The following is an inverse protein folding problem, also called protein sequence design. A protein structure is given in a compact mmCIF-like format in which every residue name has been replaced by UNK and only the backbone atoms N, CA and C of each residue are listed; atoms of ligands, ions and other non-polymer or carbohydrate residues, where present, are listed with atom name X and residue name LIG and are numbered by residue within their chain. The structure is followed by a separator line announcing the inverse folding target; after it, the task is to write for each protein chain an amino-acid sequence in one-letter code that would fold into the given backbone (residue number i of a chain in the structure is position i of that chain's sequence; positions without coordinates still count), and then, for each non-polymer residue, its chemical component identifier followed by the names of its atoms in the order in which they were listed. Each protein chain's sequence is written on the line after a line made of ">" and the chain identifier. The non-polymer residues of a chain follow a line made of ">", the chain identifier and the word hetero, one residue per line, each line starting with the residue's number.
data_IF_561114367228
#
_entry.id   IF_561114367228
#
_cell.length_a   1.000
_cell.length_b   1.000
_cell.length_c   1.000
_cell.angle_alpha   90.00
_cell.angle_beta   90.00
_cell.angle_gamma   90.00
#
_symmetry.space_group_name_H-M   'P 1'
#
loop_
_entity.id
_entity.type
_entity.pdbx_description
1 polymer ?
#
# COMPACT_ATOMS: atom_id res chain seq x y z
N UNK A 1 -8.37 16.96 -1.92
CA UNK A 1 -7.32 15.53 -1.64
C UNK A 1 -7.25 15.00 -2.87
N UNK A 2 -8.71 14.08 -3.11
CA UNK A 2 -8.98 13.49 -4.54
C UNK A 2 -8.34 13.87 -5.68
N UNK A 3 -9.11 15.02 -5.64
CA UNK A 3 -9.45 16.11 -7.50
C UNK A 3 -7.99 16.41 -7.33
N UNK A 4 -7.30 16.85 -6.44
CA UNK A 4 -5.65 17.80 -6.53
C UNK A 4 -4.96 16.49 -7.01
N UNK A 5 -4.97 15.08 -6.49
CA UNK A 5 -4.44 14.15 -6.79
C UNK A 5 -4.32 13.83 -8.12
N UNK A 6 -6.03 13.57 -8.75
CA UNK A 6 -6.48 13.22 -9.87
C UNK A 6 -5.87 14.33 -11.22
N UNK A 7 -6.26 15.64 -10.73
CA UNK A 7 -4.98 16.92 -11.51
C UNK A 7 -3.61 16.64 -11.66
N UNK A 8 -3.23 16.03 -10.42
CA UNK A 8 -1.68 15.97 -10.75
C UNK A 8 -1.20 14.47 -11.52
N UNK A 9 -2.52 13.64 -11.82
CA UNK A 9 -2.04 12.16 -13.12
C UNK A 9 -2.75 13.24 -14.39
N UNK A 10 -3.39 13.71 -14.59
CA UNK A 10 -3.63 14.41 -15.70
C UNK A 10 -2.60 15.02 -16.54
N UNK A 11 -1.47 16.10 -15.64
CA UNK A 11 -0.59 17.13 -15.62
C UNK A 11 0.36 16.27 -15.58
N UNK A 12 1.04 15.04 -15.34
CA UNK A 12 2.10 14.26 -15.85
C UNK A 12 2.02 13.23 -16.22
N UNK A 13 0.88 12.66 -16.85
CA UNK A 13 0.45 11.43 -17.61
C UNK A 13 -0.63 12.01 -18.81
N UNK A 14 -0.32 13.34 -19.48
CA UNK A 14 -1.27 13.51 -20.30
C UNK A 14 -1.84 12.90 -21.79
N UNK A 15 -1.00 11.59 -22.07
CA UNK A 15 -1.44 10.57 -22.98
C UNK A 15 -2.10 9.49 -22.36
N UNK A 16 -2.36 9.28 -21.09
CA UNK A 16 -3.45 8.57 -20.53
C UNK A 16 -4.37 8.75 -20.38
N UNK A 17 -5.38 7.50 -20.72
CA UNK A 17 -7.05 7.69 -20.19
C UNK A 17 -6.94 7.25 -18.82
N UNK A 18 -7.97 8.53 -18.01
CA UNK A 18 -8.02 7.77 -16.53
C UNK A 18 -9.45 7.33 -16.58
N UNK A 19 -9.54 5.63 -16.27
CA UNK A 19 -10.59 4.84 -16.25
C UNK A 19 -10.84 5.07 -14.86
N UNK A 20 -12.36 5.12 -14.31
CA UNK A 20 -12.68 4.82 -13.05
C UNK A 20 -13.42 3.35 -13.14
N UNK A 21 -13.29 2.90 -11.92
CA UNK A 21 -13.67 1.44 -11.72
C UNK A 21 -14.87 1.86 -10.73
N UNK A 22 -15.77 1.08 -10.78
CA UNK A 22 -16.91 0.95 -9.36
C UNK A 22 -17.99 -0.56 -10.03
N UNK A 23 -18.86 0.00 -9.38
CA UNK A 23 -20.17 -1.46 -9.27
C UNK A 23 -20.28 -1.55 -10.64
N UNK A 24 -20.69 -0.10 -11.38
CA UNK A 24 -21.09 -0.66 -12.77
C UNK A 24 -20.84 -1.07 -14.05
N UNK A 25 -18.86 -1.34 -13.59
CA UNK A 25 -18.12 -2.03 -14.29
C UNK A 25 -16.90 -2.87 -14.08
N UNK A 26 -17.08 -3.24 -12.46
CA UNK A 26 -16.71 -4.47 -12.07
C UNK A 26 -17.21 -5.40 -11.15
N UNK A 27 -17.38 -6.35 -11.46
CA UNK A 27 -18.26 -7.24 -10.68
C UNK A 27 -17.55 -7.62 -9.65
N UNK A 28 -18.28 -7.49 -8.55
CA UNK A 28 -18.17 -7.67 -7.15
C UNK A 28 -18.43 -8.87 -6.76
N UNK A 29 -19.21 -9.59 -7.43
CA UNK A 29 -19.41 -11.39 -7.01
C UNK A 29 -18.32 -11.93 -7.87
N UNK A 30 -17.67 -11.92 -8.60
CA UNK A 30 -16.17 -12.28 -8.73
C UNK A 30 -15.33 -13.38 -8.28
N UNK A 31 -15.24 -13.27 -6.72
CA UNK A 31 -14.84 -14.01 -5.68
C UNK A 31 -15.47 -13.92 -4.02
N UNK A 32 -16.02 -14.66 -3.38
CA UNK A 32 -16.24 -14.44 -1.85
C UNK A 32 -15.80 -13.64 -1.32
N UNK A 33 -14.50 -13.80 -1.23
CA UNK A 33 -13.37 -12.51 -0.87
C UNK A 33 -13.96 -11.09 -1.17
N UNK A 34 -14.63 -10.64 -2.70
CA UNK A 34 -14.55 -9.52 -2.51
C UNK A 34 -16.27 -9.13 -2.57
N UNK A 35 -16.85 -10.53 -2.51
CA UNK A 35 -18.88 -9.58 -2.32
C UNK A 35 -18.69 -9.54 -0.57
N UNK A 36 -17.84 -10.88 0.20
CA UNK A 36 -18.09 -10.39 1.12
C UNK A 36 -17.95 -9.13 2.08
N UNK A 37 -16.77 -8.66 1.25
CA UNK A 37 -15.76 -7.08 1.92
C UNK A 37 -16.68 -6.07 1.75
N UNK A 38 -17.49 -6.57 0.35
CA UNK A 38 -18.33 -5.23 -0.59
C UNK A 38 -19.54 -5.29 0.45
N UNK A 39 -20.22 -6.09 0.83
CA UNK A 39 -21.41 -6.43 1.42
C UNK A 39 -21.22 -5.97 3.19
N UNK A 40 -20.16 -5.96 3.71
CA UNK A 40 -19.50 -5.31 4.89
C UNK A 40 -19.13 -3.93 4.81
N UNK A 41 -19.45 -3.25 3.47
CA UNK A 41 -18.93 -2.13 3.43
C UNK A 41 -17.62 -1.77 3.19
N UNK A 42 -16.51 -2.91 3.44
CA UNK A 42 -15.13 -2.79 3.45
C UNK A 42 -14.41 -2.58 2.29
N UNK A 43 -14.76 -1.29 1.34
CA UNK A 43 -14.47 -1.30 0.14
C UNK A 43 -13.00 -0.93 -0.07
N UNK A 44 -12.36 -0.70 0.86
CA UNK A 44 -10.43 -0.84 0.42
C UNK A 44 -10.20 -2.31 0.41
N UNK A 45 -11.11 -3.23 0.73
CA UNK A 45 -10.67 -4.71 0.43
C UNK A 45 -11.36 -5.12 -0.33
N UNK A 46 -12.03 -4.84 -0.93
CA UNK A 46 -12.65 -4.51 -2.49
C UNK A 46 -11.15 -4.19 -3.34
N UNK A 47 -10.86 -2.88 -3.07
CA UNK A 47 -9.82 -2.62 -4.22
C UNK A 47 -8.80 -2.87 -4.43
N UNK A 48 -8.54 -3.63 -2.82
CA UNK A 48 -7.54 -4.60 -2.41
C UNK A 48 -7.18 -5.65 -3.73
N UNK A 49 -8.17 -6.53 -4.20
CA UNK A 49 -8.30 -7.49 -5.13
C UNK A 49 -8.30 -6.44 -6.46
N UNK A 50 -9.57 -5.88 -6.47
CA UNK A 50 -9.57 -5.10 -8.05
C UNK A 50 -9.06 -4.30 -8.46
N UNK A 51 -7.88 -3.57 -8.02
CA UNK A 51 -6.64 -3.20 -8.35
C UNK A 51 -5.77 -4.73 -9.37
N UNK A 52 -5.63 -5.82 -8.62
CA UNK A 52 -5.08 -7.03 -9.32
C UNK A 52 -5.63 -7.09 -10.54
N UNK A 53 -6.88 -7.02 -10.46
CA UNK A 53 -7.74 -7.81 -11.43
C UNK A 53 -7.76 -6.92 -12.83
N UNK A 54 -7.53 -5.25 -12.47
CA UNK A 54 -7.60 -4.33 -13.75
C UNK A 54 -6.45 -4.70 -14.11
N UNK A 55 -5.39 -4.78 -13.28
CA UNK A 55 -3.92 -4.70 -13.86
C UNK A 55 -3.65 -6.09 -14.93
N UNK A 56 -3.85 -7.02 -14.45
CA UNK A 56 -4.06 -8.33 -14.50
C UNK A 56 -5.11 -8.70 -16.34
N UNK A 57 -5.99 -8.07 -16.18
CA UNK A 57 -6.91 -8.17 -17.50
C UNK A 57 -6.71 -6.92 -18.38
N UNK A 58 -6.25 -5.59 -18.12
CA UNK A 58 -5.66 -4.35 -19.08
C UNK A 58 -4.38 -3.68 -19.08
N UNK A 59 -4.16 -4.47 -18.18
CA UNK A 59 -2.45 -3.02 -18.04
C UNK A 59 -2.73 -1.81 -17.49
N UNK A 60 -1.72 -1.15 -17.65
CA UNK A 60 -1.65 0.05 -17.12
C UNK A 60 -1.23 0.45 -16.05
N UNK A 61 -1.75 1.48 -15.19
CA UNK A 61 -1.07 2.28 -14.30
C UNK A 61 -1.85 2.14 -13.43
N UNK A 62 -2.11 1.52 -11.70
CA UNK A 62 -3.00 2.06 -10.75
C UNK A 62 -2.29 2.96 -9.97
N UNK A 63 -3.12 3.75 -9.12
CA UNK A 63 -2.80 4.90 -8.33
C UNK A 63 -4.62 4.71 -7.15
N UNK A 64 -3.96 4.90 -5.60
CA UNK A 64 -5.06 5.10 -4.65
C UNK A 64 -5.31 6.30 -4.69
N UNK A 65 -6.53 6.76 -4.86
CA UNK A 65 -7.27 8.50 -5.41
C UNK A 65 -6.65 9.53 -4.46
N UNK A 66 -5.67 9.12 -3.25
CA UNK A 66 -5.22 10.17 -2.32
C UNK A 66 -3.08 9.91 -2.77
N UNK A 67 -3.23 9.67 -3.76
CA UNK A 67 -1.42 9.62 -4.33
C UNK A 67 -0.97 10.95 -5.15
N UNK A 68 -0.78 11.77 -4.50
CA UNK A 68 -0.66 13.07 -6.03
C UNK A 68 1.14 12.58 -6.40
N UNK A 69 1.16 12.68 -7.91
CA UNK A 69 2.29 12.88 -8.25
C UNK A 69 2.84 14.14 -8.10
N UNK A 70 4.37 14.39 -8.33
CA UNK A 70 4.85 15.73 -8.50
C UNK A 70 6.25 15.37 -9.68
N UNK A 71 6.19 14.42 -10.13
CA UNK A 71 7.08 14.25 -11.32
C UNK A 71 6.65 13.50 -12.43
N UNK A 72 6.96 13.76 -14.09
CA UNK A 72 6.55 12.23 -14.52
C UNK A 72 7.43 10.88 -14.29
N UNK A 73 6.73 10.16 -14.37
CA UNK A 73 7.14 8.64 -13.91
C UNK A 73 7.76 8.05 -15.64
N UNK A 74 7.58 8.38 -16.76
CA UNK A 74 7.88 7.52 -18.07
C UNK A 74 9.58 7.17 -17.89
N UNK A 75 10.02 7.41 -17.01
CA UNK A 75 11.39 6.66 -16.89
C UNK A 75 11.57 5.57 -16.41
N UNK A 76 10.56 5.84 -15.00
CA UNK A 76 9.94 4.46 -14.48
C UNK A 76 9.06 3.50 -15.58
N UNK A 77 8.10 3.79 -16.23
CA UNK A 77 7.17 3.23 -17.08
C UNK A 77 8.10 2.16 -18.79
N UNK A 78 9.41 3.52 -18.81
CA UNK A 78 9.90 2.63 -19.69
C UNK A 78 11.26 1.50 -18.86
N UNK A 79 11.52 1.54 -18.17
CA UNK A 79 11.61 0.49 -17.73
C UNK A 79 11.36 -0.93 -17.04
N UNK A 80 9.94 -0.38 -17.42
CA UNK A 80 8.77 -1.60 -17.51
C UNK A 80 7.81 -2.00 -16.03
N UNK A 81 6.95 -2.57 -15.79
CA UNK A 81 6.49 -2.79 -14.48
C UNK A 81 6.41 -2.52 -13.60
N UNK A 82 6.51 -2.05 -12.74
CA UNK A 82 6.89 -1.33 -10.92
C UNK A 82 5.80 -0.94 -10.06
N UNK A 83 6.18 -0.96 -8.91
CA UNK A 83 5.92 -1.23 -7.35
C UNK A 83 6.62 -0.89 -6.48
N UNK A 84 6.18 -0.21 -5.95
CA UNK A 84 6.65 0.69 -4.55
C UNK A 84 6.84 0.62 -3.50
N UNK A 85 8.06 0.51 -2.46
CA UNK A 85 8.28 0.13 -1.00
C UNK A 85 7.02 1.11 -0.28
N UNK A 86 6.46 0.54 0.61
CA UNK A 86 6.45 1.46 2.10
C UNK A 86 7.17 1.36 3.49
N UNK A 87 7.73 2.15 3.71
CA UNK A 87 8.89 1.70 4.41
C UNK A 87 8.22 1.99 5.88
N UNK A 88 8.43 0.73 6.80
CA UNK A 88 7.78 0.31 7.79
C UNK A 88 8.61 1.68 9.17
N UNK A 89 7.63 1.77 10.19
CA UNK A 89 8.27 2.47 11.34
C UNK A 89 9.00 1.48 12.08
N UNK A 90 9.94 2.27 12.42
CA UNK A 90 10.93 1.66 13.51
C UNK A 90 10.81 0.22 14.42
N UNK A 91 9.69 0.41 14.95
CA UNK A 91 9.42 -0.58 16.03
C UNK A 91 8.26 -1.56 15.15
N UNK A 92 7.62 -1.06 13.87
CA UNK A 92 7.12 -2.70 12.89
C UNK A 92 8.17 -3.36 13.02
N UNK A 93 7.62 -4.81 13.37
CA UNK A 93 8.52 -6.01 12.36
C UNK A 93 7.57 -6.74 11.89
N UNK A 94 7.85 -7.37 10.73
CA UNK A 94 7.17 -7.86 9.58
C UNK A 94 8.22 -8.51 8.71
N UNK A 95 8.46 -9.87 9.04
CA UNK A 95 9.48 -10.95 8.80
C UNK A 95 10.33 -10.34 8.11
N UNK A 96 11.12 -9.81 8.95
CA UNK A 96 12.84 -8.93 9.02
C UNK A 96 12.82 -7.40 7.86
N UNK A 97 11.86 -7.55 7.55
CA UNK A 97 11.25 -6.68 6.17
C UNK A 97 11.77 -5.08 6.75
N UNK A 98 12.39 -3.88 6.69
CA UNK A 98 12.35 -2.48 6.71
C UNK A 98 10.95 -2.04 6.00
N UNK A 99 10.66 -2.16 5.12
CA UNK A 99 9.77 -1.78 3.71
C UNK A 99 8.76 -2.78 3.66
N UNK A 100 7.81 -2.85 2.94
CA UNK A 100 7.11 -3.93 2.26
C UNK A 100 6.38 -3.28 0.80
N UNK A 101 5.83 -4.08 -0.12
CA UNK A 101 5.46 -3.83 -1.42
C UNK A 101 3.98 -3.02 -1.22
N UNK A 102 4.06 -2.15 -1.46
CA UNK A 102 2.66 -1.24 -1.10
C UNK A 102 2.11 -0.94 -2.61
N UNK A 103 1.36 -1.40 -3.44
CA UNK A 103 0.35 -1.34 -4.56
C UNK A 103 -0.45 -0.10 -4.50
N UNK A 104 -0.58 0.31 -3.36
CA UNK A 104 -1.52 1.50 -3.26
C UNK A 104 -0.99 3.01 -3.48
N UNK A 105 0.07 2.95 -3.35
CA UNK A 105 1.80 3.61 -3.64
C UNK A 105 2.03 4.24 -4.96
N UNK A 106 1.14 3.62 -6.50
CA UNK A 106 1.08 3.29 -7.50
C UNK A 106 1.72 1.69 -7.74
N UNK A 107 1.45 1.71 -8.83
CA UNK A 107 1.77 0.32 -9.49
C UNK A 107 1.58 0.22 -11.16
N UNK A 108 2.49 -0.36 -11.69
CA UNK A 108 2.19 -0.69 -13.07
C UNK A 108 2.35 -2.47 -13.06
N UNK A 109 1.43 -2.93 -14.45
CA UNK A 109 1.79 -3.73 -14.99
C UNK A 109 1.14 -4.21 -16.65
N UNK A 110 1.92 -4.80 -16.99
CA UNK A 110 1.38 -5.51 -18.34
C UNK A 110 0.35 -6.29 -18.31
N UNK A 111 -0.89 -6.37 -19.24
CA UNK A 111 -1.43 -7.75 -19.22
C UNK A 111 -1.14 -8.86 -18.81
N UNK A 112 -1.99 -9.36 -17.93
CA UNK A 112 -1.43 -11.15 -18.03
C UNK A 112 -0.31 -11.44 -17.57
N UNK A 113 0.36 -10.50 -16.74
CA UNK A 113 1.67 -10.53 -16.18
C UNK A 113 1.71 -11.68 -14.98
N UNK A 114 2.55 -12.61 -14.89
CA UNK A 114 2.45 -13.42 -13.79
C UNK A 114 2.66 -13.75 -12.74
N UNK A 115 3.40 -12.44 -12.21
CA UNK A 115 3.29 -11.96 -10.69
C UNK A 115 2.15 -10.85 -10.44
N UNK A 116 1.55 -10.58 -11.32
CA UNK A 116 0.16 -10.24 -10.75
C UNK A 116 -1.09 -11.52 -10.77
N UNK A 117 -0.39 -12.61 -11.79
CA UNK A 117 -1.59 -13.99 -11.72
C UNK A 117 -1.54 -14.37 -10.30
N UNK A 118 0.17 -14.71 -9.51
CA UNK A 118 0.12 -15.11 -8.21
C UNK A 118 -0.50 -14.33 -7.32
N UNK A 119 -0.68 -12.84 -7.48
CA UNK A 119 -1.39 -12.09 -6.36
C UNK A 119 -2.77 -12.44 -6.53
N UNK A 120 -3.49 -12.62 -7.68
CA UNK A 120 -4.77 -12.79 -8.00
C UNK A 120 -4.89 -14.35 -7.24
N UNK A 121 -3.91 -15.65 -7.43
CA UNK A 121 -4.14 -16.76 -6.82
C UNK A 121 -4.18 -16.62 -5.51
N UNK A 122 -3.80 -15.66 -4.45
CA UNK A 122 -3.58 -15.59 -3.27
C UNK A 122 -4.97 -15.51 -3.13
N UNK A 123 -6.23 -14.56 -3.76
CA UNK A 123 -7.51 -14.33 -3.25
C UNK A 123 -8.56 -15.83 -3.81
N UNK A 124 -8.03 -16.48 -5.05
CA UNK A 124 -8.61 -17.85 -4.93
C UNK A 124 -8.89 -19.19 -3.79
N UNK A 125 -10.23 -18.76 -3.74
CA UNK A 125 -11.45 -19.31 -2.51
C UNK A 125 -10.92 -19.26 -1.23
N UNK A 126 -10.62 -17.80 -1.13
CA UNK A 126 -10.25 -16.94 0.35
C UNK A 126 -11.63 -16.11 0.18
N UNK A 127 -12.16 -16.14 1.17
CA UNK A 127 -13.21 -15.44 2.27
C UNK A 127 -12.63 -14.34 3.11
N UNK A 128 -13.23 -13.26 3.38
CA UNK A 128 -12.66 -12.11 4.06
C UNK A 128 -13.75 -11.94 5.69
N UNK A 129 -14.97 -12.84 5.62
CA UNK A 129 -15.36 -13.41 6.80
C UNK A 129 -14.84 -15.16 6.87
N UNK A 130 -14.12 -15.11 8.06
CA UNK A 130 -13.47 -15.91 9.06
C UNK A 130 -14.54 -17.07 8.94
N UNK A 131 -14.54 -18.43 9.11
CA UNK A 131 -14.93 -19.69 9.62
C UNK A 131 -15.76 -19.01 11.22
N UNK A 132 -15.08 -18.57 12.37
CA UNK A 132 -15.86 -17.92 13.23
C UNK A 132 -16.50 -16.53 12.97
N UNK A 133 -17.08 -16.17 11.35
CA UNK A 133 -18.54 -15.16 11.44
C UNK A 133 -17.03 -13.21 11.50
N UNK A 134 -15.99 -13.06 11.38
CA UNK A 134 -15.31 -12.11 11.80
C UNK A 134 -14.52 -12.03 10.78
N UNK A 135 -14.47 -10.89 10.09
CA UNK A 135 -13.80 -10.18 9.06
C UNK A 135 -12.21 -10.08 9.49
N UNK A 136 -11.46 -10.66 8.21
CA UNK A 136 -10.06 -10.91 8.32
C UNK A 136 -9.50 -9.64 7.79
N UNK A 137 -8.67 -8.78 8.43
CA UNK A 137 -8.17 -7.85 8.37
C UNK A 137 -6.58 -7.64 7.73
N UNK A 138 -6.01 -8.77 6.99
CA UNK A 138 -4.96 -8.67 6.65
C UNK A 138 -4.38 -7.41 5.43
N UNK A 139 -3.49 -6.35 5.91
CA UNK A 139 -4.02 -5.65 4.53
C UNK A 139 -2.86 -6.06 3.23
N UNK A 140 -3.54 -5.32 2.59
CA UNK A 140 -2.66 -5.67 1.13
C UNK A 140 -1.44 -5.44 0.71
N UNK A 141 -0.26 -4.64 1.65
CA UNK A 141 0.94 -4.41 1.96
C UNK A 141 1.77 -5.96 2.25
N UNK A 142 0.33 -6.15 3.01
CA UNK A 142 1.25 -7.46 3.83
C UNK A 142 0.97 -9.33 3.48
N UNK A 143 -0.07 -9.00 2.22
CA UNK A 143 -0.51 -9.60 1.23
C UNK A 143 0.21 -9.92 -0.09
N UNK A 144 0.92 -8.84 -0.45
CA UNK A 144 1.85 -9.03 -1.69
C UNK A 144 3.15 -9.24 -1.00
N UNK A 145 3.79 -8.88 0.33
CA UNK A 145 4.72 -8.82 0.62
C UNK A 145 5.37 -10.63 1.40
N UNK A 146 3.86 -11.36 1.97
CA UNK A 146 3.92 -12.99 1.99
C UNK A 146 3.85 -13.46 0.47
N UNK A 147 3.29 -13.15 -0.39
CA UNK A 147 3.11 -13.89 -1.70
C UNK A 147 4.11 -13.57 -2.65
N UNK A 148 5.20 -12.52 -2.51
CA UNK A 148 6.03 -12.27 -3.00
C UNK A 148 7.72 -12.95 -2.15
N UNK A 149 7.56 -13.19 -1.31
CA UNK A 149 9.12 -13.48 -0.33
C UNK A 149 8.69 -15.14 -0.72
N UNK A 150 7.10 -15.39 -0.43
CA UNK A 150 6.96 -17.17 -0.61
C UNK A 150 7.41 -17.62 -2.00
N UNK A 151 7.59 -16.90 -3.18
CA UNK A 151 7.62 -17.17 -3.82
C UNK A 151 9.65 -16.45 -4.86
N UNK A 152 10.09 -16.14 -3.71
CA UNK A 152 11.46 -16.59 -3.94
C UNK A 152 12.29 -14.31 -3.95
N UNK A 153 10.87 -13.69 -4.14
CA UNK A 153 11.76 -12.59 -4.31
C UNK A 153 12.29 -11.80 -3.23
N UNK A 154 13.19 -10.95 -3.44
CA UNK A 154 14.16 -9.98 -3.08
C UNK A 154 13.54 -8.23 -2.53
N UNK A 155 13.30 -8.16 -1.38
CA UNK A 155 12.79 -6.82 -1.24
C UNK A 155 14.31 -6.32 -0.31
N UNK A 156 14.66 -5.14 -1.59
CA UNK A 156 15.77 -4.65 -0.49
C UNK A 156 14.87 -2.70 -0.50
N UNK A 157 15.40 -2.51 0.90
CA UNK A 157 14.64 -0.83 1.30
C UNK A 157 15.43 0.31 0.92
N UNK A 158 16.81 -0.22 -0.11
CA UNK A 158 18.09 0.50 -1.04
C UNK A 158 18.14 0.36 -2.17
N UNK A 159 17.64 -0.46 -2.42
CA UNK A 159 18.18 -0.98 -4.07
C UNK A 159 16.68 -1.15 -4.60
N UNK A 160 16.50 -1.01 -5.89
CA UNK A 160 15.81 -1.35 -7.01
C UNK A 160 15.81 -2.89 -7.27
N UNK A 161 15.02 -4.09 -6.51
CA UNK A 161 14.95 -5.28 -7.14
C UNK A 161 13.96 -5.42 -8.09
N UNK A 162 14.06 -6.56 -8.97
CA UNK A 162 13.14 -7.22 -9.54
C UNK A 162 12.91 -8.59 -9.26
N UNK A 163 11.34 -8.62 -9.52
CA UNK A 163 10.70 -10.05 -9.28
C UNK A 163 9.25 -10.20 -10.22
N UNK A 164 9.63 -11.13 -11.24
CA UNK A 164 8.78 -11.92 -12.22
C UNK A 164 8.38 -10.79 -12.86
N UNK A 165 9.46 -9.88 -13.69
CA UNK A 165 9.13 -8.86 -14.40
C UNK A 165 8.97 -7.47 -13.82
N UNK A 166 8.57 -7.42 -12.60
CA UNK A 166 8.10 -5.92 -11.75
C UNK A 166 9.36 -5.56 -11.36
N UNK A 167 9.76 -4.54 -11.70
CA UNK A 167 10.96 -3.58 -10.86
C UNK A 167 9.76 -2.69 -9.41
N UNK A 168 11.25 -3.32 -7.93
CA UNK A 168 10.65 -3.15 -6.85
C UNK A 168 11.23 -1.69 -6.27
N UNK A 169 10.27 -0.99 -6.60
CA UNK A 169 11.26 0.95 -6.29
C UNK A 169 11.44 0.86 -4.28
N UNK A 170 12.91 1.70 -3.49
CA UNK A 170 12.96 1.82 -2.75
C UNK A 170 11.73 3.03 -1.89
N UNK A 171 11.66 3.02 -0.91
CA UNK A 171 10.23 4.02 -0.50
C UNK A 171 10.76 5.56 -0.54
N UNK A 172 11.76 6.07 -1.30
CA UNK A 172 12.06 7.27 -1.90
C UNK A 172 11.36 7.74 -2.71
N UNK A 173 11.01 6.83 -3.49
CA UNK A 173 10.27 6.93 -5.12
C UNK A 173 8.79 7.33 -4.87
N UNK A 174 8.19 6.70 -3.96
CA UNK A 174 6.96 6.82 -4.26
C UNK A 174 6.24 6.83 -2.31
N UNK A 175 6.72 6.71 -1.53
CA UNK A 175 6.15 6.91 -0.35
C UNK A 175 7.25 7.72 0.78
N UNK A 176 7.71 9.27 0.14
CA UNK A 176 8.50 10.31 0.94
C UNK A 176 7.75 10.43 2.35
N UNK A 177 6.73 9.97 2.59
CA UNK A 177 6.18 10.73 3.67
C UNK A 177 5.57 9.53 4.68
N UNK A 178 6.22 9.95 6.25
CA UNK A 178 6.19 9.15 7.57
C UNK A 178 4.47 8.75 7.85
N UNK A 179 4.38 7.96 8.12
CA UNK A 179 2.81 7.70 8.81
C UNK A 179 2.71 8.80 9.98
N UNK A 180 4.19 8.26 11.11
CA UNK A 180 3.47 8.40 12.14
C UNK A 180 4.11 9.75 12.95
N UNK A 181 4.42 10.64 11.83
CA UNK A 181 5.32 11.79 12.10
C UNK A 181 4.31 12.38 11.38
N UNK A 182 4.39 12.48 10.05
CA UNK A 182 3.98 12.99 8.95
C UNK A 182 4.64 13.88 8.09
N UNK A 183 6.12 12.95 8.50
CA UNK A 183 7.41 13.93 7.67
C UNK A 183 7.53 13.80 6.50
N UNK A 184 7.88 14.18 5.36
CA UNK A 184 8.07 14.78 4.16
C UNK A 184 9.58 14.76 4.03
N UNK A 185 9.99 13.85 3.06
CA UNK A 185 11.43 13.99 3.14
C UNK A 185 11.32 13.55 1.36
N UNK A 186 11.61 14.59 0.43
CA UNK A 186 11.97 14.71 -0.98
C UNK A 186 13.36 14.66 -1.29
N UNK A 187 13.40 13.85 -2.50
CA UNK A 187 14.75 13.59 -2.95
C UNK A 187 14.67 13.81 -4.96
N UNK A 188 15.68 13.43 -5.50
CA UNK A 188 15.90 13.56 -6.57
C UNK A 188 14.70 12.73 -7.38
N UNK A 189 15.00 11.80 -6.62
CA UNK A 189 14.09 10.19 -7.24
C UNK A 189 12.64 10.21 -6.79
N UNK A 190 12.08 11.48 -5.92
CA UNK A 190 10.35 11.24 -5.41
C UNK A 190 9.74 11.23 -7.03
N UNK A 191 8.75 11.03 -7.04
CA UNK A 191 7.95 10.97 -7.91
C UNK A 191 5.90 10.88 -7.29
N UNK A 192 6.02 10.13 -6.27
CA UNK A 192 4.45 10.88 -5.67
C UNK A 192 4.76 10.84 -4.10
N UNK A 193 3.70 11.32 -3.82
CA UNK A 193 3.23 11.55 -2.76
C UNK A 193 1.94 10.69 -2.30
N UNK A 194 1.91 9.40 -0.74
CA UNK A 194 0.67 8.76 -0.84
C UNK A 194 0.42 9.95 0.82
N UNK A 195 -0.75 10.22 0.67
CA UNK A 195 -1.51 10.87 1.46
C UNK A 195 -1.68 10.58 2.89
N UNK A 196 -2.40 9.19 2.64
CA UNK A 196 -2.81 8.34 3.70
C UNK A 196 -4.24 8.94 4.51
N UNK A 197 -4.91 9.27 3.04
CA UNK A 197 -6.43 9.60 3.85
C UNK A 197 -7.18 9.09 4.64
N UNK A 198 -6.59 7.29 4.69
CA UNK A 198 -7.36 6.47 5.58
C UNK A 198 -8.89 6.39 5.89
N UNK A 199 -9.70 6.63 4.80
CA UNK A 199 -11.23 7.01 4.66
C UNK A 199 -12.01 5.39 4.94
N UNK A 200 -11.09 4.40 5.33
CA UNK A 200 -11.15 3.16 5.57
C UNK A 200 -11.26 2.97 6.93
N UNK A 201 -10.78 3.43 7.75
CA UNK A 201 -10.92 3.43 9.21
C UNK A 201 -11.51 3.92 10.02
N UNK A 202 -12.23 3.16 11.07
CA UNK A 202 -13.31 3.77 11.60
C UNK A 202 -12.97 4.88 12.90
N UNK A 203 -13.01 5.80 12.48
CA UNK A 203 -12.66 7.21 13.28
C UNK A 203 -12.52 6.59 14.95
N UNK A 204 -13.44 5.72 15.17
CA UNK A 204 -13.89 5.59 16.79
C UNK A 204 -12.37 4.61 17.37
N UNK A 205 -11.82 3.61 16.43
CA UNK A 205 -11.26 2.49 16.59
C UNK A 205 -9.64 3.36 16.57
N UNK A 206 -9.25 4.44 15.35
CA UNK A 206 -8.13 5.32 15.66
C UNK A 206 -8.03 6.47 16.39
N UNK A 207 -9.25 6.81 17.02
CA UNK A 207 -9.29 7.38 18.88
C UNK A 207 -8.63 6.76 19.71
N UNK A 208 -9.16 5.08 19.75
CA UNK A 208 -8.51 4.03 21.07
C UNK A 208 -7.26 3.45 20.59
N UNK A 209 -6.75 3.79 19.15
CA UNK A 209 -5.13 3.35 19.25
C UNK A 209 -4.24 4.76 19.37
N UNK A 210 -4.88 6.01 18.96
CA UNK A 210 -4.23 6.63 18.84
C UNK A 210 -3.84 7.29 20.54
N UNK A 211 -4.53 7.11 21.58
CA UNK A 211 -4.77 7.33 22.81
C UNK A 211 -4.18 6.24 23.82
N UNK A 212 -4.31 4.89 23.11
CA UNK A 212 -3.42 3.79 23.62
C UNK A 212 -1.55 3.74 23.41
N UNK A 213 -1.50 4.09 22.23
CA UNK A 213 -0.31 4.88 21.53
C UNK A 213 0.38 5.85 22.49
N UNK A 214 -0.24 7.29 22.07
CA UNK A 214 0.26 7.97 23.25
C UNK A 214 0.12 7.65 24.62
N UNK A 215 -0.40 6.82 25.76
CA UNK A 215 -0.47 5.80 26.46
C UNK A 215 0.95 5.14 26.70
N UNK A 216 0.95 4.81 25.59
CA UNK A 216 2.24 3.99 25.80
C UNK A 216 3.63 5.20 25.35
N UNK A 217 3.59 5.68 24.78
CA UNK A 217 4.64 6.98 24.61
C UNK A 217 5.10 7.39 25.83
N UNK A 218 4.18 8.00 26.28
CA UNK A 218 4.03 8.68 27.94
C UNK A 218 4.61 7.53 29.12
N UNK A 219 4.41 6.57 28.53
CA UNK A 219 4.87 5.60 29.99
C UNK A 219 6.38 5.33 29.14
N UNK A 220 6.98 5.22 28.42
CA UNK A 220 8.41 4.78 28.13
C UNK A 220 9.18 5.99 28.22
N UNK A 221 8.59 7.53 28.06
CA UNK A 221 9.40 8.35 28.34
C UNK A 221 9.59 8.79 29.97
N UNK A 222 8.30 8.44 31.08
CA UNK A 222 8.79 8.15 32.02
C UNK A 222 9.48 7.27 32.61
N UNK A 223 9.62 6.01 31.95
CA UNK A 223 10.79 5.04 32.11
C UNK A 223 11.96 5.59 32.27
N UNK A 224 12.40 6.06 30.65
CA UNK A 224 13.40 6.94 30.29
C UNK A 224 14.34 7.82 31.03
N UNK A 225 12.83 8.89 31.97
CA UNK A 225 13.63 9.83 32.69
C UNK A 225 13.72 9.25 34.06
N UNK A 226 13.20 8.22 34.15
CA UNK A 226 13.66 7.30 35.82
C UNK A 226 14.95 6.89 35.79
N UNK A 227 14.95 6.00 34.28
CA UNK A 227 16.63 5.60 34.58
C UNK A 227 17.65 6.57 34.20
N UNK A 228 17.25 7.90 33.82
CA UNK A 228 18.33 8.87 33.95
C UNK A 228 18.48 9.31 35.20
N UNK A 229 17.61 9.35 35.69
CA UNK A 229 17.67 9.85 37.04
C UNK A 229 18.73 8.69 38.43
N UNK A 230 18.77 7.61 38.00
CA UNK A 230 19.12 6.58 39.07
C UNK A 230 20.51 6.15 38.25
N UNK A 231 20.92 6.96 37.30
CA UNK A 231 22.58 7.06 36.92
C UNK A 231 23.30 8.36 36.98
N UNK A 232 22.64 9.12 37.31
CA UNK A 232 23.02 10.91 37.88
C UNK A 232 22.98 11.22 39.21
N UNK A 233 23.59 10.17 40.20
CA UNK A 233 23.79 10.21 41.78
C UNK A 233 25.38 9.25 41.81
#
# INVERSE_FOLDING_TARGET
>A
MAVTCIESWKKFLPDYEIKEWNEDNFDISINPYVEEAYHMKKYAFVSDFARFWVLYNYGGVYFDVDVELLKPIDDILARGPYLGLEGFEPWYKYRELKAAPNPGLGMAAYPKLDAIAELLKYYGGKHFISCKGKPQYKTVVLIVADVMLDNGAIIDHEKITNYSGIYIYPEEYFNPKRVATGKITITENTRSIHHYAKTWVDKKRVRGLKMHWERFMNLMLRIRLSIKRVFSN
#
